data_IF_076032941150
#
_entry.id   IF_076032941150
#
_cell.length_a   1.000
_cell.length_b   1.000
_cell.length_c   1.000
_cell.angle_alpha   90.00
_cell.angle_beta   90.00
_cell.angle_gamma   90.00
#
_symmetry.space_group_name_H-M   'P 1'
#
loop_
_entity.id
_entity.type
_entity.pdbx_description
1 polymer ?
#
# COMPACT_ATOMS: atom_id res chain seq x y z
N UNK A 1 0.16 -5.26 4.38
CA UNK A 1 -1.21 -5.80 3.82
C UNK A 1 -1.75 -6.22 2.68
N UNK A 2 -2.41 -7.05 1.87
CA UNK A 2 -2.80 -7.08 0.77
C UNK A 2 -4.23 -8.03 0.58
N UNK A 3 -5.11 -7.42 -0.25
CA UNK A 3 -6.70 -7.83 0.04
C UNK A 3 -7.48 -7.16 -1.10
N UNK A 4 -8.70 -8.23 -1.49
CA UNK A 4 -9.35 -7.92 -2.45
C UNK A 4 -10.48 -7.19 -1.97
N UNK A 5 -11.21 -6.48 -2.90
CA UNK A 5 -12.18 -5.87 -2.30
C UNK A 5 -13.14 -4.75 -3.72
N UNK A 6 -14.08 -4.54 -3.80
CA UNK A 6 -14.96 -4.22 -5.03
C UNK A 6 -14.67 -2.69 -4.78
N UNK A 7 -14.76 -1.78 -6.02
CA UNK A 7 -14.00 -0.42 -5.90
C UNK A 7 -15.62 -0.18 -6.52
N UNK A 8 -15.90 0.59 -5.43
CA UNK A 8 -17.58 1.62 -5.94
C UNK A 8 -17.91 1.82 -7.08
N UNK A 9 -17.23 2.61 -7.69
CA UNK A 9 -17.19 2.77 -9.00
C UNK A 9 -16.80 2.09 -10.41
N UNK A 10 -16.52 1.15 -10.19
CA UNK A 10 -15.56 0.08 -11.18
C UNK A 10 -16.30 -1.37 -10.86
N UNK A 11 -16.92 -2.33 -12.03
CA UNK A 11 -17.15 -4.09 -11.79
C UNK A 11 -16.16 -4.81 -11.85
N UNK A 12 -15.96 -5.54 -10.71
CA UNK A 12 -15.33 -6.19 -10.37
C UNK A 12 -13.92 -6.00 -9.33
N UNK A 13 -13.89 -7.04 -8.51
CA UNK A 13 -12.52 -7.20 -7.65
C UNK A 13 -11.75 -6.39 -7.78
N UNK A 14 -11.11 -5.49 -7.06
CA UNK A 14 -9.57 -4.23 -7.20
C UNK A 14 -8.87 -5.06 -6.13
N UNK A 15 -7.32 -5.38 -6.55
CA UNK A 15 -6.46 -5.73 -5.34
C UNK A 15 -5.56 -3.91 -4.89
N UNK A 16 -5.57 -4.21 -3.64
CA UNK A 16 -5.13 -3.12 -2.91
C UNK A 16 -4.05 -4.06 -2.28
N UNK A 17 -3.52 -2.72 -1.59
CA UNK A 17 -1.99 -2.78 -1.26
C UNK A 17 -1.86 -1.75 0.14
N UNK A 18 -2.08 -2.37 1.28
CA UNK A 18 -1.56 -1.35 2.27
C UNK A 18 0.23 -1.66 2.88
N UNK A 19 0.76 -0.48 2.84
CA UNK A 19 1.78 0.06 3.10
C UNK A 19 1.26 0.82 4.53
N UNK A 20 2.01 0.46 5.84
CA UNK A 20 2.21 1.42 7.42
C UNK A 20 3.59 1.31 8.46
N UNK A 21 3.56 1.69 9.04
CA UNK A 21 4.84 1.86 9.77
C UNK A 21 4.23 1.82 11.27
N UNK A 22 4.96 0.97 11.73
CA UNK A 22 4.88 0.64 13.29
C UNK A 22 4.75 1.49 14.04
N UNK A 23 5.39 2.58 14.25
CA UNK A 23 6.18 3.64 14.86
C UNK A 23 6.76 3.94 15.93
N UNK A 24 7.72 2.82 15.67
CA UNK A 24 8.88 2.27 16.29
C UNK A 24 10.38 2.92 16.02
N UNK A 25 10.90 3.72 15.16
CA UNK A 25 11.56 4.46 14.37
C UNK A 25 11.94 5.59 15.38
N UNK A 26 13.08 6.45 15.31
CA UNK A 26 13.49 7.39 16.09
C UNK A 26 12.45 8.59 16.00
N UNK A 27 12.35 9.30 17.47
CA UNK A 27 11.02 10.01 17.93
C UNK A 27 9.66 9.13 18.01
N UNK A 28 9.61 8.09 17.84
CA UNK A 28 8.26 7.30 18.44
C UNK A 28 7.24 7.29 17.04
N UNK A 29 5.73 7.40 17.49
CA UNK A 29 5.02 7.65 16.81
C UNK A 29 5.26 8.70 15.39
N UNK A 30 4.93 9.97 16.36
CA UNK A 30 5.33 11.22 15.75
C UNK A 30 6.24 11.43 15.12
N UNK A 31 7.63 10.81 15.47
CA UNK A 31 8.85 10.99 14.44
C UNK A 31 8.85 10.11 13.32
N UNK A 32 8.13 8.99 13.36
CA UNK A 32 8.05 8.44 12.21
C UNK A 32 6.66 9.02 11.14
N UNK A 33 5.88 8.86 11.58
CA UNK A 33 4.85 9.59 10.73
C UNK A 33 5.20 10.74 10.00
N UNK A 34 6.15 11.78 10.69
CA UNK A 34 7.09 12.96 9.78
C UNK A 34 7.89 12.32 8.97
N UNK A 35 8.60 11.52 9.38
CA UNK A 35 9.63 11.00 8.36
C UNK A 35 8.31 10.05 7.10
N UNK A 36 7.10 9.24 7.30
CA UNK A 36 7.05 8.65 6.32
C UNK A 36 6.31 9.61 5.34
N UNK A 37 5.60 11.17 5.89
CA UNK A 37 5.06 11.98 4.91
C UNK A 37 6.00 13.02 4.30
N UNK A 38 7.47 12.92 5.12
CA UNK A 38 7.86 13.62 4.11
C UNK A 38 8.95 12.67 2.88
N UNK A 39 9.36 11.30 3.35
CA UNK A 39 9.21 10.27 1.82
C UNK A 39 8.03 10.10 1.12
N UNK A 40 7.16 10.47 1.02
CA UNK A 40 5.62 10.29 0.31
C UNK A 40 5.86 11.68 -0.13
N UNK A 41 5.79 12.56 0.37
CA UNK A 41 5.88 14.16 -0.46
C UNK A 41 7.49 13.72 -1.34
N UNK A 42 8.57 13.56 -1.26
CA UNK A 42 9.51 13.17 -2.15
C UNK A 42 9.63 12.58 -3.15
N UNK A 43 8.33 11.20 -3.00
CA UNK A 43 8.14 10.66 -3.77
C UNK A 43 7.39 10.61 -4.79
N UNK A 44 6.29 11.94 -4.94
CA UNK A 44 5.48 12.52 -6.10
C UNK A 44 4.27 11.74 -4.75
N UNK A 45 4.02 10.93 -4.24
CA UNK A 45 2.87 10.49 -3.30
C UNK A 45 1.92 11.73 -2.14
N UNK A 46 1.76 12.68 -2.38
CA UNK A 46 1.50 13.38 -1.85
C UNK A 46 0.49 12.91 -0.87
N UNK A 47 0.21 12.72 0.39
CA UNK A 47 -0.41 12.10 1.38
C UNK A 47 -2.13 13.26 1.25
N UNK A 48 -2.96 12.66 1.57
CA UNK A 48 -4.01 12.89 1.40
C UNK A 48 -4.25 13.44 -0.16
N UNK A 49 -3.82 13.60 -1.27
CA UNK A 49 -3.50 13.75 -2.30
C UNK A 49 -4.36 13.14 -2.58
N UNK A 50 -4.77 13.39 -4.45
CA UNK A 50 -5.54 12.76 -5.51
C UNK A 50 -4.93 11.46 -5.19
N UNK A 51 -5.59 10.17 -6.06
CA UNK A 51 -5.19 9.13 -6.37
C UNK A 51 -4.11 9.51 -7.45
N UNK A 52 -3.35 9.08 -7.28
CA UNK A 52 -2.17 8.88 -8.83
C UNK A 52 -1.60 7.85 -9.74
N UNK A 53 -2.05 7.68 -10.64
CA UNK A 53 -2.09 6.70 -11.84
C UNK A 53 -0.44 6.26 -12.09
N UNK A 54 0.36 5.47 -11.36
CA UNK A 54 1.26 5.30 -12.15
C UNK A 54 1.78 4.57 -13.48
N UNK A 55 0.60 3.86 -13.91
CA UNK A 55 0.84 3.48 -15.04
C UNK A 55 1.02 4.43 -16.11
N UNK A 56 0.48 5.88 -16.15
CA UNK A 56 0.57 6.85 -16.77
C UNK A 56 1.67 7.50 -16.96
N UNK A 57 2.90 7.06 -15.80
CA UNK A 57 4.33 7.55 -15.31
C UNK A 57 5.16 6.52 -15.34
N UNK A 58 6.10 6.43 -16.78
CA UNK A 58 7.12 5.10 -16.53
C UNK A 58 8.08 5.57 -16.08
N UNK A 59 8.59 6.50 -15.29
CA UNK A 59 9.56 7.06 -14.07
C UNK A 59 9.15 7.15 -12.73
N UNK A 60 8.28 6.43 -12.83
CA UNK A 60 7.65 6.68 -11.37
C UNK A 60 8.20 6.04 -10.28
N UNK A 61 8.63 6.42 -9.40
CA UNK A 61 9.59 5.70 -8.07
C UNK A 61 8.67 4.43 -7.55
N UNK A 62 8.25 4.22 -7.41
CA UNK A 62 7.20 2.74 -6.93
C UNK A 62 7.29 2.10 -7.97
N UNK A 63 7.25 0.40 -7.80
CA UNK A 63 7.53 -0.62 -8.54
C UNK A 63 6.67 -1.25 -7.68
N UNK A 64 5.63 -2.86 -8.42
CA UNK A 64 5.49 -3.50 -7.77
C UNK A 64 5.49 -4.74 -8.73
N UNK A 65 6.01 -5.58 -8.04
CA UNK A 65 6.40 -6.98 -9.01
C UNK A 65 5.54 -8.25 -7.76
N UNK A 66 5.00 -8.84 -8.82
CA UNK A 66 3.78 -9.83 -8.26
C UNK A 66 4.85 -11.29 -8.98
N UNK A 67 4.99 -11.97 -8.05
CA UNK A 67 5.48 -13.02 -8.55
C UNK A 67 5.31 -14.51 -7.30
N UNK A 68 5.25 -15.07 -7.20
CA UNK A 68 5.24 -16.74 -7.12
C UNK A 68 4.00 -16.16 -5.37
N UNK A 69 3.45 -15.55 -5.90
CA UNK A 69 2.01 -15.43 -4.79
C UNK A 69 2.66 -14.41 -4.00
N UNK A 70 3.40 -13.65 -4.25
CA UNK A 70 3.91 -12.13 -3.27
C UNK A 70 3.98 -11.16 -3.94
N UNK A 71 3.09 -9.83 -3.22
CA UNK A 71 3.61 -8.97 -4.24
C UNK A 71 5.12 -7.73 -3.31
N UNK A 72 5.72 -7.66 -4.00
CA UNK A 72 6.61 -7.25 -3.24
C UNK A 72 6.91 -5.32 -4.34
N UNK A 73 6.51 -4.43 -3.10
CA UNK A 73 7.05 -3.12 -3.59
C UNK A 73 7.85 -2.44 -3.17
N UNK A 74 8.68 -1.73 -3.83
CA UNK A 74 9.89 -1.07 -4.12
C UNK A 74 9.70 -0.13 -4.24
N UNK A 75 10.35 1.24 -3.29
CA UNK A 75 10.47 2.68 -3.20
C UNK A 75 11.32 2.96 -2.97
N UNK A 76 11.83 4.69 -2.70
CA UNK A 76 13.02 4.72 -1.96
C UNK A 76 13.11 4.43 -0.69
N UNK A 77 14.32 4.04 -0.13
CA UNK A 77 14.43 4.02 1.14
C UNK A 77 13.51 2.41 1.79
N UNK A 78 12.02 2.14 1.32
CA UNK A 78 11.24 1.03 1.65
C UNK A 78 11.66 0.07 0.06
N UNK A 79 11.57 -1.08 0.99
CA UNK A 79 11.47 -2.28 0.40
C UNK A 79 10.52 -3.27 1.17
N UNK A 80 9.47 -3.75 0.48
CA UNK A 80 8.31 -4.65 1.24
C UNK A 80 7.98 -5.45 0.97
N UNK A 81 7.64 -6.90 0.97
CA UNK A 81 7.04 -8.13 0.22
C UNK A 81 5.71 -8.33 1.38
N UNK A 82 4.80 -9.02 0.84
CA UNK A 82 3.74 -9.56 1.93
C UNK A 82 2.91 -10.35 1.03
N UNK A 83 3.01 -12.14 1.40
CA UNK A 83 2.10 -12.90 1.22
C UNK A 83 0.20 -12.29 0.56
N UNK A 84 0.14 -12.72 -0.67
CA UNK A 84 -1.37 -12.05 -1.22
C UNK A 84 -2.16 -13.39 -1.71
N UNK A 85 -3.53 -12.91 -1.27
CA UNK A 85 -4.54 -13.75 -1.44
C UNK A 85 -4.91 -13.99 -3.01
N UNK A 86 -5.25 -15.27 -2.97
CA UNK A 86 -5.45 -16.16 -4.50
C UNK A 86 -6.49 -15.16 -5.08
N UNK A 87 -7.33 -14.61 -4.71
CA UNK A 87 -8.74 -13.45 -5.23
C UNK A 87 -7.65 -12.26 -5.74
N UNK A 88 -6.63 -11.73 -4.97
CA UNK A 88 -6.26 -10.40 -5.13
C UNK A 88 -5.03 -10.78 -6.26
N UNK A 89 -4.41 -11.65 -6.43
CA UNK A 89 -3.83 -12.23 -7.78
C UNK A 89 -4.69 -12.41 -8.99
N UNK A 90 -6.26 -13.17 -8.89
CA UNK A 90 -6.57 -12.80 -10.05
C UNK A 90 -7.23 -11.44 -10.37
N UNK A 91 -7.66 -10.10 -9.28
CA UNK A 91 -7.71 -9.39 -9.40
C UNK A 91 -6.65 -8.41 -10.29
N UNK A 92 -5.42 -8.45 -9.89
CA UNK A 92 -4.04 -8.13 -10.71
C UNK A 92 -4.02 -8.86 -11.66
N UNK A 93 -4.46 -10.10 -12.58
CA UNK A 93 -4.15 -10.54 -13.71
C UNK A 93 -5.27 -10.25 -14.84
N UNK A 94 -6.18 -9.47 -13.87
CA UNK A 94 -7.64 -9.29 -14.67
C UNK A 94 -7.39 -7.80 -15.23
N UNK A 95 -6.62 -6.98 -14.01
CA UNK A 95 -6.46 -5.02 -13.87
C UNK A 95 -5.23 -5.02 -14.57
N UNK A 96 -4.26 -5.52 -14.43
CA UNK A 96 -2.61 -5.35 -14.65
C UNK A 96 -2.31 -4.43 -13.92
N UNK A 97 -2.76 -3.80 -12.56
CA UNK A 97 -2.57 -3.11 -11.66
C UNK A 97 -3.06 -3.58 -10.46
N UNK A 98 -2.31 -2.93 -9.11
CA UNK A 98 -3.07 -2.69 -7.70
C UNK A 98 -3.53 -1.58 -7.85
N UNK A 99 -4.40 -1.43 -6.09
CA UNK A 99 -4.77 0.20 -5.29
C UNK A 99 -3.77 0.31 -4.53
N UNK A 100 -2.27 0.88 -4.43
CA UNK A 100 -1.69 1.33 -3.25
C UNK A 100 -1.85 2.28 -2.22
N UNK A 101 -1.69 2.34 -1.10
CA UNK A 101 -1.78 2.86 -0.22
C UNK A 101 -0.72 2.83 0.76
N UNK A 102 -0.45 4.41 0.56
CA UNK A 102 0.33 4.16 2.17
C UNK A 102 0.33 5.47 3.16
N UNK A 103 -0.51 4.72 4.60
CA UNK A 103 -1.17 5.22 5.87
C UNK A 103 0.50 6.24 6.66
N UNK A 104 0.03 7.45 6.83
CA UNK A 104 0.88 8.74 7.54
C UNK A 104 1.02 8.24 8.78
N UNK A 105 -0.53 7.73 9.33
CA UNK A 105 -0.85 7.54 10.91
C UNK A 105 0.11 5.92 11.25
N UNK A 106 0.69 5.66 11.83
CA UNK A 106 1.58 4.65 12.24
C UNK A 106 0.18 4.06 13.50
N UNK A 107 0.44 2.48 12.91
CA UNK A 107 -0.59 1.19 13.20
C UNK A 107 -0.71 1.50 14.54
N UNK A 108 -1.87 1.75 14.87
CA UNK A 108 -2.14 2.47 16.65
C UNK A 108 -2.32 1.35 17.60
N UNK A 109 -2.29 -0.01 17.09
CA UNK A 109 -1.98 -1.18 18.60
C UNK A 109 -0.56 -1.68 18.01
N UNK A 110 0.30 -1.35 17.35
CA UNK A 110 1.25 -1.54 17.28
C UNK A 110 2.52 -1.90 17.77
N UNK A 111 2.19 -2.94 18.53
CA UNK A 111 3.58 -3.83 19.38
C UNK A 111 4.75 -4.70 18.43
N UNK A 112 5.74 -4.61 18.25
CA UNK A 112 6.25 -5.21 16.89
C UNK A 112 6.72 -6.39 17.66
N UNK A 113 6.06 -7.43 16.76
CA UNK A 113 6.36 -8.64 17.04
C UNK A 113 4.88 -9.32 17.59
N UNK A 114 4.11 -8.66 17.78
CA UNK A 114 2.12 -9.03 17.80
C UNK A 114 2.16 -9.43 16.64
N UNK A 115 1.17 -10.84 16.13
CA UNK A 115 0.79 -10.94 14.62
C UNK A 115 -0.96 -10.59 15.09
N UNK A 116 -1.30 -9.94 13.63
CA UNK A 116 -2.45 -8.84 13.57
C UNK A 116 -3.42 -9.68 13.03
N UNK A 117 -4.47 -9.15 13.71
CA UNK A 117 -6.00 -10.07 12.88
C UNK A 117 -6.05 -9.61 11.81
N UNK A 118 -6.89 -10.25 10.59
CA UNK A 118 -7.04 -9.60 9.65
C UNK A 118 -8.35 -8.52 9.75
N UNK A 119 -9.03 -8.97 10.88
CA UNK A 119 -9.85 -7.84 11.40
C UNK A 119 -9.60 -6.47 11.36
N UNK A 120 -8.57 -6.68 12.27
CA UNK A 120 -8.03 -5.16 12.70
C UNK A 120 -7.41 -4.66 11.60
N UNK A 121 -6.44 -5.38 10.48
CA UNK A 121 -6.69 -4.81 9.48
C UNK A 121 -7.20 -4.25 8.40
N UNK A 122 -8.32 -4.92 8.25
CA UNK A 122 -9.15 -4.44 7.45
C UNK A 122 -10.23 -3.12 8.36
N UNK A 123 -10.18 -3.37 8.98
CA UNK A 123 -11.15 -1.80 10.08
C UNK A 123 -9.84 -0.44 9.97
N UNK A 124 -8.47 -0.95 10.18
CA UNK A 124 -7.78 0.72 9.87
C UNK A 124 -7.58 0.76 8.26
N UNK A 125 -7.60 -0.30 7.48
CA UNK A 125 -7.50 0.16 5.52
C UNK A 125 -8.76 1.08 5.49
N UNK A 126 -9.88 0.50 6.20
CA UNK A 126 -11.38 1.20 6.09
C UNK A 126 -11.67 2.59 7.02
N UNK A 127 -10.97 2.66 7.90
CA UNK A 127 -11.02 3.96 8.32
C UNK A 127 -10.86 5.23 8.12
N UNK A 128 -12.01 6.10 7.52
CA UNK A 128 -11.74 7.17 6.63
C UNK A 128 -11.00 8.33 7.27
N UNK A 129 -10.08 8.22 8.58
CA UNK A 129 -9.01 9.09 8.48
C UNK A 129 -8.00 8.96 8.42
N UNK A 130 -7.76 7.63 8.24
CA UNK A 130 -6.30 6.82 7.52
C UNK A 130 -6.72 7.18 6.11
N UNK A 131 -7.57 6.42 5.44
CA UNK A 131 -7.56 6.80 4.61
C UNK A 131 -7.54 8.44 3.76
N UNK A 132 -8.47 9.29 4.28
CA UNK A 132 -8.14 10.63 4.12
C UNK A 132 -6.97 11.30 4.23
N UNK A 133 -5.81 11.02 4.83
CA UNK A 133 -4.52 11.25 5.19
C UNK A 133 -3.53 10.55 4.47
N UNK A 134 -3.39 9.36 3.94
CA UNK A 134 -3.06 8.33 3.15
C UNK A 134 -2.67 9.04 2.15
N UNK A 135 -1.26 8.75 1.28
CA UNK A 135 -1.24 8.59 -0.09
C UNK A 135 -1.58 7.08 -0.80
N UNK A 136 -1.84 7.64 -2.08
CA UNK A 136 -2.70 6.74 -2.78
C UNK A 136 -2.22 6.82 -4.15
N UNK A 137 -2.67 5.40 -4.95
CA UNK A 137 -1.46 5.24 -5.90
C UNK A 137 -1.62 4.13 -6.90
N UNK A 138 -2.40 4.12 -8.14
CA UNK A 138 -2.19 3.11 -9.33
C UNK A 138 -0.82 2.56 -9.47
N UNK A 139 -0.69 1.45 -8.74
CA UNK A 139 0.58 0.96 -9.10
C UNK A 139 0.49 -0.72 -10.82
N UNK A 140 0.99 -0.16 -11.73
CA UNK A 140 1.13 -1.46 -12.54
C UNK A 140 1.88 -2.46 -11.83
N UNK A 141 0.99 -3.69 -11.98
CA UNK A 141 1.60 -5.13 -11.91
C UNK A 141 2.91 -5.67 -12.38
N UNK A 142 3.75 -6.35 -11.96
CA UNK A 142 4.69 -6.22 -13.48
C UNK A 142 5.01 -8.10 -12.89
N UNK A 143 5.14 -8.28 -13.65
CA UNK A 143 5.32 -10.62 -13.26
C UNK A 143 7.05 -10.69 -13.90
N UNK A 144 8.00 -11.04 -13.13
CA UNK A 144 9.41 -11.56 -13.21
C UNK A 144 8.43 -12.48 -14.96
N UNK A 145 8.76 -12.26 -16.42
CA UNK A 145 8.80 -13.07 -17.24
C UNK A 145 9.66 -14.43 -16.93
N UNK A 146 8.87 -15.31 -16.63
CA UNK A 146 9.84 -17.08 -16.67
C UNK A 146 10.40 -17.23 -18.20
#
# INVERSE_FOLDING_TARGET
MAWSGEHPDERGDLAFLLAYSLGDGPGGAEGTSAAVRRLLENTGLPPGGPVIDARTRPSFPLTLLVEAGQAVVNMPYLNAQCVVPREWLTAVEERGHAYFLFATAPWPEGTPGVEMTERTLSAFAGDEGVLATAAHCLLPARSLRS
#
